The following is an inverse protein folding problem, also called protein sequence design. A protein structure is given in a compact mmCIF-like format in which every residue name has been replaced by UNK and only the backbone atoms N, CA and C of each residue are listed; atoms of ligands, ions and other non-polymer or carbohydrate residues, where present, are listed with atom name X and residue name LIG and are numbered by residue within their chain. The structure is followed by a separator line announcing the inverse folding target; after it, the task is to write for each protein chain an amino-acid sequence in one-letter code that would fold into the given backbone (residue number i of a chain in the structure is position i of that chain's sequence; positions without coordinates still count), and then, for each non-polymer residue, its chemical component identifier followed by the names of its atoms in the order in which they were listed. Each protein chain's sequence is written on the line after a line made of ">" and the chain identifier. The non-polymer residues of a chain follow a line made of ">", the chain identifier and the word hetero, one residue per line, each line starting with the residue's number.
data_IF_866028399568
#
_entry.id   IF_866028399568
#
_cell.length_a   1.000
_cell.length_b   1.000
_cell.length_c   1.000
_cell.angle_alpha   90.00
_cell.angle_beta   90.00
_cell.angle_gamma   90.00
#
_symmetry.space_group_name_H-M   'P 1'
#
loop_
_entity.id
_entity.type
_entity.pdbx_description
1 polymer ?
#
# COMPACT_ATOMS: atom_id res chain seq x y z
N UNK A 1 -19.75 -16.61 -6.22
CA UNK A 1 -20.29 -15.50 -6.22
C UNK A 1 -21.67 -15.68 -7.69
N UNK A 2 -21.34 -16.81 -8.33
CA UNK A 2 -22.54 -16.88 -9.27
C UNK A 2 -23.63 -16.98 -8.63
N UNK A 3 -23.84 -18.25 -7.32
CA UNK A 3 -25.50 -17.99 -6.61
C UNK A 3 -25.75 -16.79 -5.93
N UNK A 4 -24.76 -15.77 -5.33
CA UNK A 4 -25.11 -14.89 -5.09
C UNK A 4 -25.49 -13.29 -5.30
N UNK A 5 -24.89 -13.36 -6.40
CA UNK A 5 -24.91 -12.16 -7.20
C UNK A 5 -26.04 -12.06 -8.65
N UNK A 6 -26.53 -13.54 -9.03
CA UNK A 6 -27.51 -13.73 -9.68
C UNK A 6 -28.61 -13.20 -9.94
N UNK A 7 -28.99 -12.24 -9.26
CA UNK A 7 -30.34 -11.35 -9.55
C UNK A 7 -29.42 -10.23 -9.70
N UNK A 8 -28.47 -9.64 -9.44
CA UNK A 8 -28.03 -7.87 -9.56
C UNK A 8 -27.93 -8.01 -11.35
N UNK A 9 -28.25 -7.15 -11.72
CA UNK A 9 -27.72 -6.54 -13.28
C UNK A 9 -28.16 -7.88 -14.20
N UNK A 10 -29.06 -8.15 -14.19
CA UNK A 10 -29.92 -9.20 -15.33
C UNK A 10 -29.19 -10.93 -15.35
N UNK A 11 -28.24 -10.77 -14.11
CA UNK A 11 -27.95 -12.33 -13.83
C UNK A 11 -25.72 -12.48 -14.62
N UNK A 12 -25.58 -11.16 -14.71
CA UNK A 12 -24.11 -10.59 -15.65
C UNK A 12 -23.23 -10.12 -14.37
N UNK A 13 -23.75 -10.21 -12.69
CA UNK A 13 -22.84 -9.74 -11.42
C UNK A 13 -21.56 -10.09 -11.54
N UNK A 14 -21.14 -11.25 -12.26
CA UNK A 14 -19.98 -11.75 -11.94
C UNK A 14 -18.85 -10.83 -12.97
N UNK A 15 -19.27 -10.64 -14.25
CA UNK A 15 -18.51 -9.04 -15.14
C UNK A 15 -18.25 -8.15 -14.29
N UNK A 16 -19.34 -7.31 -13.55
CA UNK A 16 -19.23 -6.22 -12.45
C UNK A 16 -17.46 -6.61 -11.27
N UNK A 17 -17.68 -7.96 -11.23
CA UNK A 17 -16.84 -8.01 -9.68
C UNK A 17 -15.39 -8.56 -10.86
N UNK A 18 -14.99 -9.02 -11.83
CA UNK A 18 -14.40 -8.88 -12.61
C UNK A 18 -13.61 -7.77 -13.11
N UNK A 19 -14.29 -7.06 -13.73
CA UNK A 19 -13.73 -5.95 -14.06
C UNK A 19 -13.62 -4.59 -12.16
N UNK A 20 -14.30 -5.30 -11.42
CA UNK A 20 -14.04 -4.16 -9.94
C UNK A 20 -12.69 -4.89 -9.95
N UNK A 21 -12.80 -5.85 -10.06
CA UNK A 21 -10.55 -6.87 -9.25
C UNK A 21 -10.32 -6.07 -9.87
N UNK A 22 -10.21 -6.08 -11.26
CA UNK A 22 -9.26 -5.66 -12.54
C UNK A 22 -8.94 -4.38 -12.14
N UNK A 23 -9.69 -3.25 -11.78
CA UNK A 23 -9.31 -1.69 -11.65
C UNK A 23 -8.58 -1.80 -10.20
N UNK A 24 -9.07 -2.46 -9.13
CA UNK A 24 -8.40 -2.45 -7.88
C UNK A 24 -6.93 -3.02 -8.38
N UNK A 25 -7.03 -4.30 -8.72
CA UNK A 25 -5.56 -4.93 -8.83
C UNK A 25 -5.09 -4.11 -9.69
N UNK A 26 -5.22 -3.17 -10.50
CA UNK A 26 -4.51 -2.20 -11.52
C UNK A 26 -3.80 -0.65 -10.77
N UNK A 27 -4.85 -0.48 -9.47
CA UNK A 27 -4.66 0.62 -8.90
C UNK A 27 -3.65 0.59 -7.83
N UNK A 28 -4.12 -1.06 -7.44
CA UNK A 28 -2.93 -1.57 -6.01
C UNK A 28 -1.74 -1.40 -6.83
N UNK A 29 -1.40 -1.94 -7.96
CA UNK A 29 0.29 -2.27 -8.69
C UNK A 29 0.31 -0.99 -8.98
N UNK A 30 -0.13 0.06 -9.34
CA UNK A 30 0.75 1.50 -9.70
C UNK A 30 0.81 2.17 -7.98
N UNK A 31 0.17 2.02 -6.98
CA UNK A 31 0.69 2.32 -5.66
C UNK A 31 1.90 1.68 -5.19
N UNK A 32 1.97 0.62 -5.28
CA UNK A 32 3.21 -0.27 -4.41
C UNK A 32 4.40 -0.15 -5.69
N UNK A 33 4.05 0.45 -6.90
CA UNK A 33 5.11 0.82 -7.54
C UNK A 33 6.07 2.28 -7.57
N UNK A 34 4.50 3.01 -7.35
CA UNK A 34 5.15 4.11 -6.42
C UNK A 34 5.94 4.20 -5.39
N UNK A 35 5.59 3.67 -4.16
CA UNK A 35 5.71 3.63 -3.08
C UNK A 35 7.58 2.69 -3.14
N UNK A 36 8.07 1.54 -3.72
CA UNK A 36 8.78 1.30 -4.36
C UNK A 36 9.83 2.39 -4.96
N UNK A 37 9.03 3.40 -5.99
CA UNK A 37 10.12 4.15 -7.06
C UNK A 37 10.56 5.30 -5.37
N UNK A 38 9.87 5.47 -4.62
CA UNK A 38 10.41 6.23 -3.40
C UNK A 38 11.06 5.35 -2.39
N UNK A 39 10.95 4.33 -2.18
CA UNK A 39 12.50 3.29 -1.28
C UNK A 39 13.52 3.59 -1.76
N UNK A 40 13.59 3.06 -3.15
CA UNK A 40 14.68 2.85 -4.02
C UNK A 40 15.25 4.61 -4.74
N UNK A 41 14.76 5.47 -4.42
CA UNK A 41 15.25 6.67 -4.60
C UNK A 41 15.75 7.48 -3.01
N UNK A 42 15.52 6.60 -2.27
CA UNK A 42 16.07 7.15 -0.72
C UNK A 42 17.18 6.46 -0.74
N UNK A 43 17.63 5.33 -1.30
CA UNK A 43 17.95 4.06 -0.90
C UNK A 43 19.53 4.06 -1.80
N UNK A 44 19.18 4.21 -2.65
CA UNK A 44 19.88 4.20 -4.11
C UNK A 44 20.10 5.29 -5.17
N UNK A 45 19.48 6.30 -4.84
CA UNK A 45 19.40 7.57 -5.80
C UNK A 45 18.76 7.35 -6.63
N UNK A 46 18.30 8.60 -7.87
CA UNK A 46 17.30 8.62 -9.23
C UNK A 46 18.34 7.92 -10.19
N UNK A 47 18.85 7.67 -9.98
CA UNK A 47 19.77 6.73 -11.09
C UNK A 47 19.26 5.33 -11.22
N UNK A 48 18.40 4.74 -9.84
CA UNK A 48 18.10 3.18 -9.70
C UNK A 48 16.92 2.97 -10.01
N UNK A 49 15.81 3.93 -9.80
CA UNK A 49 14.41 4.10 -10.02
C UNK A 49 14.08 3.26 -11.74
N UNK A 50 14.40 4.09 -12.42
CA UNK A 50 13.89 3.41 -13.68
C UNK A 50 14.21 1.70 -13.83
N UNK A 51 15.24 1.61 -13.41
CA UNK A 51 15.22 -0.49 -13.37
C UNK A 51 14.98 -0.67 -12.14
N UNK A 52 14.08 -0.02 -11.18
CA UNK A 52 13.22 -0.69 -10.69
C UNK A 52 11.75 -0.89 -11.30
N UNK A 53 11.79 -0.12 -12.01
CA UNK A 53 9.72 0.02 -12.42
C UNK A 53 10.46 -1.11 -13.37
N UNK A 54 11.08 -1.57 -14.26
CA UNK A 54 11.20 -2.85 -15.13
C UNK A 54 11.80 -3.92 -14.25
N UNK A 55 12.37 -4.52 -13.35
CA UNK A 55 11.62 -5.44 -12.57
C UNK A 55 10.61 -5.01 -12.16
N UNK A 56 9.78 -3.90 -11.45
CA UNK A 56 8.39 -4.51 -10.89
C UNK A 56 7.72 -5.31 -11.77
N UNK A 57 7.45 -4.19 -13.29
CA UNK A 57 6.54 -5.02 -14.34
C UNK A 57 7.11 -6.70 -14.64
N UNK A 58 8.17 -6.83 -14.28
CA UNK A 58 8.52 -8.54 -14.68
C UNK A 58 7.77 -9.35 -13.66
N UNK A 59 8.01 -9.11 -12.39
CA UNK A 59 7.41 -9.31 -11.17
C UNK A 59 6.16 -9.77 -11.15
N UNK A 60 5.03 -8.07 -11.16
CA UNK A 60 4.03 -8.76 -11.75
C UNK A 60 3.30 -9.40 -13.29
N UNK A 61 4.01 -9.79 -14.22
CA UNK A 61 3.77 -10.90 -14.91
C UNK A 61 4.43 -12.17 -13.90
N UNK A 62 5.51 -12.34 -13.68
CA UNK A 62 5.92 -13.88 -12.77
C UNK A 62 4.95 -14.18 -11.61
N UNK A 63 4.45 -13.39 -11.42
CA UNK A 63 3.26 -13.42 -10.41
C UNK A 63 2.05 -13.78 -10.51
N UNK A 64 1.71 -13.31 -11.89
CA UNK A 64 0.46 -14.20 -12.70
C UNK A 64 0.52 -15.85 -13.01
N UNK A 65 1.98 -16.20 -12.93
CA UNK A 65 2.41 -17.79 -13.36
C UNK A 65 2.53 -18.76 -12.11
N UNK A 66 2.89 -17.78 -10.88
CA UNK A 66 3.53 -19.01 -9.74
C UNK A 66 2.10 -19.23 -8.85
N UNK A 67 2.45 -19.65 -7.82
CA UNK A 67 0.90 -20.13 -7.10
C UNK A 67 0.73 -19.15 -6.26
N UNK A 68 -0.64 -19.52 -6.24
CA UNK A 68 -1.20 -17.68 -5.03
C UNK A 68 -0.68 -18.14 -3.20
N UNK A 69 -0.85 -19.25 -2.85
CA UNK A 69 0.26 -19.82 -1.79
C UNK A 69 1.70 -18.82 -1.98
N UNK A 70 2.54 -18.94 -2.63
CA UNK A 70 3.89 -18.66 -2.63
C UNK A 70 3.64 -17.31 -3.10
N UNK A 71 3.01 -16.89 -3.80
CA UNK A 71 3.03 -15.14 -3.53
C UNK A 71 2.34 -14.62 -2.63
N UNK A 72 1.09 -15.23 -1.72
CA UNK A 72 0.84 -14.61 -0.28
C UNK A 72 2.13 -14.90 0.62
N UNK A 73 2.48 -15.93 0.69
CA UNK A 73 3.48 -16.37 1.66
C UNK A 73 4.70 -15.29 1.90
N UNK A 74 5.39 -15.13 0.45
CA UNK A 74 6.17 -13.69 0.16
C UNK A 74 5.69 -12.52 0.76
N UNK A 75 4.07 -12.11 0.37
CA UNK A 75 4.14 -10.76 0.07
C UNK A 75 3.75 -10.62 2.09
N UNK A 76 3.13 -11.84 3.02
CA UNK A 76 3.10 -11.45 4.07
C UNK A 76 4.34 -11.38 4.83
N UNK A 77 5.44 -12.42 4.24
CA UNK A 77 6.85 -12.15 4.94
C UNK A 77 7.47 -10.90 4.42
N UNK A 78 7.62 -10.23 4.02
CA UNK A 78 8.24 -8.97 3.34
C UNK A 78 6.94 -7.55 4.00
N UNK A 79 5.91 -7.86 4.32
CA UNK A 79 4.85 -6.84 4.75
C UNK A 79 5.59 -6.66 6.21
N UNK A 80 5.89 -8.73 6.50
CA UNK A 80 6.10 -8.08 7.92
C UNK A 80 7.71 -7.57 8.62
N UNK A 81 8.51 -8.17 7.49
CA UNK A 81 10.13 -7.37 7.74
C UNK A 81 9.87 -5.60 7.83
N UNK A 82 8.71 -5.20 6.75
CA UNK A 82 8.65 -3.66 6.82
C UNK A 82 7.93 -3.20 7.86
N UNK A 83 6.95 -3.90 8.50
CA UNK A 83 6.17 -3.69 9.36
C UNK A 83 6.92 -3.11 10.87
N UNK A 84 7.89 -4.40 11.25
CA UNK A 84 8.80 -4.31 12.06
C UNK A 84 9.41 -3.00 12.53
N UNK A 85 10.01 -2.30 11.84
CA UNK A 85 11.30 -1.27 11.90
C UNK A 85 10.26 0.48 11.69
N UNK A 86 8.98 0.32 10.97
CA UNK A 86 7.67 1.03 10.99
C UNK A 86 7.31 1.25 12.20
N UNK A 87 6.77 0.10 12.98
CA UNK A 87 6.10 0.38 13.92
C UNK A 87 6.68 0.80 15.06
N UNK A 88 8.25 0.21 15.30
CA UNK A 88 9.37 0.51 16.20
C UNK A 88 9.72 2.08 16.22
N UNK A 89 9.15 2.71 15.17
CA UNK A 89 10.10 4.24 14.98
C UNK A 89 8.85 4.83 15.40
N UNK A 90 7.24 4.66 15.03
CA UNK A 90 6.35 5.16 15.43
C UNK A 90 6.11 5.36 17.01
N UNK A 91 6.49 4.32 17.52
CA UNK A 91 6.39 3.78 19.44
C UNK A 91 7.67 5.03 19.77
N UNK A 92 8.65 4.73 18.88
CA UNK A 92 10.00 5.56 19.83
C UNK A 92 9.64 7.54 19.22
N UNK A 93 9.14 7.75 17.97
CA UNK A 93 8.63 8.98 17.55
C UNK A 93 7.05 9.47 18.13
N UNK A 94 6.54 9.11 19.25
CA UNK A 94 5.40 9.17 19.71
C UNK A 94 5.72 10.41 20.37
N UNK A 95 6.51 10.79 21.16
CA UNK A 95 6.92 11.70 22.48
C UNK A 95 7.49 13.02 21.12
N UNK A 96 8.32 13.02 20.53
CA UNK A 96 8.08 14.11 19.48
C UNK A 96 7.33 14.57 18.82
N UNK A 97 6.28 14.08 18.59
CA UNK A 97 5.43 14.13 17.25
C UNK A 97 4.25 14.60 18.49
N UNK A 98 3.89 14.52 19.06
CA UNK A 98 2.93 15.21 20.70
C UNK A 98 3.67 16.49 20.81
N UNK A 99 5.13 16.79 20.89
CA UNK A 99 5.40 17.78 21.39
C UNK A 99 5.18 18.89 20.06
N UNK A 100 5.56 18.08 18.62
CA UNK A 100 5.35 18.88 17.19
C UNK A 100 3.59 19.67 17.05
N UNK A 101 2.81 18.39 17.58
CA UNK A 101 1.22 18.56 17.22
C UNK A 101 0.86 19.99 18.03
N UNK A 102 1.81 19.58 19.45
CA UNK A 102 1.52 21.45 20.35
C UNK A 102 1.78 22.31 19.60
N UNK A 103 2.97 22.76 19.31
CA UNK A 103 3.62 23.47 18.71
C UNK A 103 2.55 23.80 17.29
N UNK A 104 2.27 23.32 16.51
CA UNK A 104 1.55 23.34 15.25
C UNK A 104 0.27 23.99 15.84
N UNK A 105 -0.36 23.62 16.86
CA UNK A 105 -1.73 23.97 17.27
C UNK A 105 -1.72 25.66 18.01
N UNK A 106 -0.47 25.84 18.94
CA UNK A 106 -0.46 26.82 19.35
C UNK A 106 -0.17 28.23 18.61
N UNK A 107 0.52 27.74 17.05
CA UNK A 107 0.81 28.46 15.64
C UNK A 107 -0.35 28.73 15.16
N UNK A 108 -1.48 28.06 15.52
CA UNK A 108 -3.19 28.36 15.09
C UNK A 108 -3.05 27.56 13.62
N UNK A 109 -1.94 26.89 13.21
CA UNK A 109 -2.16 25.92 12.20
C UNK A 109 -2.70 24.61 11.94
N UNK A 110 -3.43 24.67 12.83
CA UNK A 110 -4.30 23.33 13.57
C UNK A 110 -5.11 23.20 14.59
N UNK A 111 -6.24 22.99 14.55
CA UNK A 111 -7.16 22.52 16.15
C UNK A 111 -6.62 21.57 16.29
N UNK A 112 -6.94 21.93 18.09
CA UNK A 112 -6.65 21.23 18.64
C UNK A 112 -7.29 20.01 19.03
N UNK A 113 -6.30 18.73 19.00
CA UNK A 113 -6.89 17.06 18.59
C UNK A 113 -7.85 16.84 19.92
N UNK A 114 -8.57 16.06 19.33
CA UNK A 114 -10.21 16.03 20.19
C UNK A 114 -9.56 15.10 21.71
N UNK A 115 -8.12 14.89 22.00
CA UNK A 115 -7.92 13.95 23.26
C UNK A 115 -7.66 15.02 24.00
N UNK A 116 -7.24 16.11 23.73
CA UNK A 116 -6.62 17.35 24.99
C UNK A 116 -7.95 18.42 24.58
N UNK A 117 -8.91 18.23 23.91
CA UNK A 117 -10.37 19.15 24.27
C UNK A 117 -10.88 18.33 25.54
#
# INVERSE_FOLDING_TARGET
>A
FQRGLGKIGGGQGHLLITLAVFLFGLSTAISWSYYGDRAVLYLFGARWTTPYRIVFCVMHFLGAIYSLELVWAFGDMALGLMTIPNLLSILLLTGVVKTWVKKYVAEGKMEPPEWEA
#
